data_IF_947588833666
#
_entry.id   IF_947588833666
#
_cell.length_a   1.000
_cell.length_b   1.000
_cell.length_c   1.000
_cell.angle_alpha   90.00
_cell.angle_beta   90.00
_cell.angle_gamma   90.00
#
_symmetry.space_group_name_H-M   'P 1'
#
loop_
_entity.id
_entity.type
_entity.pdbx_description
1 polymer ?
#
# COMPACT_ATOMS: atom_id res chain seq x y z
N UNK A 1 12.34 17.37 -8.86
CA UNK A 1 10.95 16.24 -8.24
C UNK A 1 10.17 16.36 -9.09
N UNK A 2 9.54 15.22 -9.36
CA UNK A 2 8.24 15.41 -10.65
C UNK A 2 6.96 15.54 -9.37
N UNK A 3 6.16 16.54 -9.75
CA UNK A 3 4.78 17.15 -8.91
C UNK A 3 4.21 15.46 -8.72
N UNK A 4 3.74 15.51 -7.25
CA UNK A 4 3.22 13.81 -6.67
C UNK A 4 2.20 14.70 -7.17
N UNK A 5 1.00 13.80 -7.69
CA UNK A 5 0.04 13.85 -7.34
C UNK A 5 -1.34 14.24 -6.58
N UNK A 6 -1.81 15.35 -6.22
CA UNK A 6 -2.84 15.32 -5.23
C UNK A 6 -4.19 14.23 -5.06
N UNK A 7 -4.19 13.95 -6.79
CA UNK A 7 -5.59 12.74 -6.42
C UNK A 7 -4.94 11.90 -7.37
N UNK A 8 -5.32 10.52 -6.83
CA UNK A 8 -5.23 9.15 -7.49
C UNK A 8 -6.76 8.74 -7.58
N UNK A 9 -6.95 8.79 -8.92
CA UNK A 9 -8.29 8.16 -9.42
C UNK A 9 -8.34 6.64 -9.09
N UNK A 10 -9.32 6.12 -9.35
CA UNK A 10 -9.45 4.24 -8.93
C UNK A 10 -8.42 3.42 -9.89
N UNK A 11 -9.03 4.25 -11.24
CA UNK A 11 -8.13 3.75 -12.56
C UNK A 11 -6.33 3.25 -11.96
N UNK A 12 -6.11 4.51 -11.55
CA UNK A 12 -4.47 4.56 -11.41
C UNK A 12 -4.13 3.82 -9.88
N UNK A 13 -4.90 3.60 -8.95
CA UNK A 13 -4.90 2.71 -8.08
C UNK A 13 -5.11 1.30 -8.15
N UNK A 14 -6.05 0.94 -9.10
CA UNK A 14 -6.13 -0.47 -9.75
C UNK A 14 -4.48 -1.01 -10.49
N UNK A 15 -4.56 0.00 -11.05
CA UNK A 15 -3.02 -0.20 -12.04
C UNK A 15 -1.63 -0.35 -11.04
N UNK A 16 -1.89 0.01 -9.99
CA UNK A 16 -0.16 0.10 -8.79
C UNK A 16 -0.45 -1.53 -8.48
N UNK A 17 1.28 -2.06 -8.82
CA UNK A 17 1.20 -3.84 -8.42
C UNK A 17 1.14 -3.48 -7.23
N UNK A 18 1.48 -2.56 -6.30
CA UNK A 18 1.58 -3.06 -4.95
C UNK A 18 2.91 -3.45 -4.05
N UNK A 19 3.55 -3.81 -3.00
CA UNK A 19 4.63 -4.74 -2.36
C UNK A 19 3.58 -5.85 -1.44
N UNK A 20 3.85 -6.91 -1.92
CA UNK A 20 3.82 -8.29 -1.02
C UNK A 20 4.80 -7.64 0.21
N UNK A 21 4.15 -8.12 1.46
CA UNK A 21 4.82 -7.52 2.79
C UNK A 21 4.30 -8.34 3.84
N UNK A 22 5.47 -9.09 4.16
CA UNK A 22 5.04 -10.47 5.48
C UNK A 22 5.60 -9.86 6.15
N UNK A 23 4.96 -9.82 7.24
CA UNK A 23 5.34 -9.37 9.24
C UNK A 23 6.69 -9.86 9.67
N UNK A 24 7.83 -9.65 9.71
CA UNK A 24 9.12 -10.40 10.48
C UNK A 24 8.65 -11.34 11.79
N UNK A 25 7.44 -10.82 12.65
CA UNK A 25 7.22 -11.54 13.48
C UNK A 25 6.16 -12.56 13.42
N UNK A 26 5.32 -12.49 12.34
CA UNK A 26 4.09 -13.23 12.09
C UNK A 26 4.30 -13.66 10.88
N UNK A 27 4.32 -14.88 10.28
CA UNK A 27 4.39 -15.59 8.60
C UNK A 27 3.47 -15.33 8.69
N UNK A 28 2.23 -15.17 9.05
CA UNK A 28 0.70 -15.11 8.45
C UNK A 28 0.06 -13.95 8.31
N UNK A 29 0.90 -12.81 8.90
CA UNK A 29 0.93 -11.53 8.21
C UNK A 29 1.18 -11.13 7.21
N UNK A 30 0.61 -11.50 6.19
CA UNK A 30 1.24 -11.48 4.44
C UNK A 30 -0.28 -10.43 3.86
N UNK A 31 -0.07 -9.49 2.98
CA UNK A 31 -0.42 -8.41 2.51
C UNK A 31 -0.20 -8.29 1.18
N UNK A 32 -0.32 -7.59 0.13
CA UNK A 32 -0.26 -6.27 -0.83
C UNK A 32 -0.51 -4.93 -0.48
N UNK A 33 0.55 -4.44 -0.46
CA UNK A 33 0.09 -3.34 0.28
C UNK A 33 0.85 -1.89 -0.78
N UNK A 34 -0.52 -0.92 -1.01
CA UNK A 34 -0.21 0.21 -1.93
C UNK A 34 0.08 1.09 -1.16
N UNK A 35 1.32 1.55 -1.27
CA UNK A 35 1.62 3.12 -0.53
C UNK A 35 0.79 4.25 -0.90
N UNK A 36 -0.34 4.99 -0.76
CA UNK A 36 -0.97 5.88 -1.72
C UNK A 36 -0.11 7.45 -1.17
N UNK A 37 -0.14 7.24 0.66
CA UNK A 37 0.84 8.38 0.72
C UNK A 37 1.99 8.65 0.14
N UNK A 38 3.04 7.90 0.01
CA UNK A 38 4.41 7.68 -0.98
C UNK A 38 4.28 8.07 -2.04
N UNK A 39 3.03 7.46 -3.03
CA UNK A 39 2.63 7.95 -4.42
C UNK A 39 2.06 9.30 -5.12
N UNK A 40 1.71 9.93 -3.38
CA UNK A 40 0.98 11.63 -2.97
C UNK A 40 2.40 12.47 -2.55
N UNK A 41 3.77 11.90 -2.25
CA UNK A 41 4.83 12.53 -1.45
C UNK A 41 4.50 13.10 -0.10
N UNK A 42 3.61 12.67 0.53
CA UNK A 42 3.28 12.73 1.64
C UNK A 42 4.53 11.65 2.77
N UNK A 43 5.13 12.69 3.47
CA UNK A 43 6.45 12.09 4.82
C UNK A 43 6.08 11.60 6.34
N UNK A 44 4.71 12.80 6.67
CA UNK A 44 4.58 12.71 7.76
C UNK A 44 3.29 11.51 8.28
N UNK A 45 2.90 11.13 6.79
CA UNK A 45 1.80 10.25 7.52
C UNK A 45 1.81 9.01 6.42
N UNK A 46 1.20 7.78 7.11
CA UNK A 46 1.53 6.46 6.15
C UNK A 46 0.17 6.62 5.83
N UNK A 47 0.01 6.13 4.54
CA UNK A 47 -2.17 6.04 4.25
C UNK A 47 -1.79 4.96 3.40
N UNK A 48 -2.16 3.59 3.08
CA UNK A 48 -1.99 2.38 2.67
C UNK A 48 -3.25 1.99 2.13
N UNK A 49 -3.43 1.29 1.35
CA UNK A 49 -4.49 0.56 1.26
C UNK A 49 -3.93 -0.94 0.55
N UNK A 50 -4.19 -1.59 1.63
CA UNK A 50 -4.34 -3.16 2.08
C UNK A 50 -5.26 -4.02 1.39
N UNK A 51 -4.72 -4.84 1.08
CA UNK A 51 -5.58 -6.49 0.43
C UNK A 51 -4.79 -7.98 1.04
N UNK A 52 -5.50 -8.07 1.74
CA UNK A 52 -5.84 -9.52 2.12
C UNK A 52 -5.89 -10.50 2.01
N UNK A 53 -5.31 -11.67 1.85
CA UNK A 53 -5.84 -12.90 1.06
C UNK A 53 -6.93 -13.77 2.40
N UNK A 54 -7.81 -14.49 1.69
CA UNK A 54 -8.09 -15.45 2.87
C UNK A 54 -7.46 -15.97 3.73
N UNK A 55 -7.59 -16.45 4.94
CA UNK A 55 -6.69 -17.06 6.04
C UNK A 55 -5.47 -16.11 6.08
N UNK A 56 -4.90 -15.09 5.46
CA UNK A 56 -3.60 -14.73 6.07
C UNK A 56 -4.36 -13.02 7.29
N UNK A 57 -3.92 -12.35 7.79
CA UNK A 57 -3.90 -11.75 8.96
C UNK A 57 -2.77 -10.18 8.44
N UNK A 58 -3.32 -9.21 8.95
CA UNK A 58 -2.61 -7.98 8.68
C UNK A 58 -1.16 -7.10 9.27
N UNK A 59 -1.44 -8.32 10.45
CA UNK A 59 -0.42 -7.89 11.77
C UNK A 59 -0.33 -9.04 13.15
#
# INVERSE_FOLDING_TARGET
>A
MADAPYLLRAADIAAMQGLAKTHFLNPRARRINKSLGDATGLTGLGIHLIEVAPGDLSS
#
